data_IF_946367380181
#
_entry.id   IF_946367380181
#
_cell.length_a   1.000
_cell.length_b   1.000
_cell.length_c   1.000
_cell.angle_alpha   90.00
_cell.angle_beta   90.00
_cell.angle_gamma   90.00
#
_symmetry.space_group_name_H-M   'P 1'
#
loop_
_entity.id
_entity.type
_entity.pdbx_description
1 polymer ?
#
# COMPACT_ATOMS: atom_id res chain seq x y z
N UNK A 1 26.43 6.91 -14.16
CA UNK A 1 26.29 5.84 -13.24
C UNK A 1 27.30 5.97 -12.66
N UNK A 2 27.53 6.63 -11.01
CA UNK A 2 29.13 6.53 -10.28
C UNK A 2 28.57 6.92 -8.56
N UNK A 3 29.10 6.21 -7.59
CA UNK A 3 28.73 6.75 -6.20
C UNK A 3 27.74 6.35 -5.96
N UNK A 4 26.52 5.50 -6.52
CA UNK A 4 25.67 5.15 -6.16
C UNK A 4 24.29 6.35 -6.28
N UNK A 5 24.92 7.19 -7.25
CA UNK A 5 24.07 8.24 -8.21
C UNK A 5 23.61 7.99 -9.62
N UNK A 6 22.39 8.36 -9.91
CA UNK A 6 21.82 8.27 -11.41
C UNK A 6 22.58 10.08 -12.04
N UNK A 7 22.41 9.97 -12.93
CA UNK A 7 22.05 10.96 -13.71
C UNK A 7 20.68 11.63 -14.23
N UNK A 8 20.19 12.01 -14.16
CA UNK A 8 18.88 12.96 -14.65
C UNK A 8 18.71 13.85 -15.73
N UNK A 9 17.69 13.94 -15.96
CA UNK A 9 17.20 15.67 -16.79
C UNK A 9 17.56 16.85 -15.65
N UNK A 10 17.68 17.80 -16.51
CA UNK A 10 18.57 19.07 -16.21
C UNK A 10 19.69 19.14 -15.02
N UNK A 11 20.11 18.52 -15.88
CA UNK A 11 21.44 18.52 -14.64
C UNK A 11 21.67 17.93 -13.61
N UNK A 12 20.80 17.32 -12.92
CA UNK A 12 20.29 16.55 -11.58
C UNK A 12 21.37 15.32 -11.46
N UNK A 13 21.39 14.95 -10.13
CA UNK A 13 21.76 13.56 -10.18
C UNK A 13 20.67 13.18 -8.70
N UNK A 14 20.30 11.84 -9.01
CA UNK A 14 19.58 11.07 -7.61
C UNK A 14 19.94 9.87 -7.31
N UNK A 15 19.69 9.23 -6.29
CA UNK A 15 19.96 8.17 -5.29
C UNK A 15 18.52 7.67 -5.64
N UNK A 16 18.24 6.08 -6.00
CA UNK A 16 16.93 5.42 -6.29
C UNK A 16 17.39 4.23 -5.27
N UNK A 17 16.38 3.86 -4.39
CA UNK A 17 15.95 2.74 -3.79
C UNK A 17 14.72 2.16 -4.47
N UNK A 18 14.40 1.02 -4.00
CA UNK A 18 13.02 0.70 -4.48
C UNK A 18 11.50 0.93 -3.82
N UNK A 19 10.77 1.17 -4.55
CA UNK A 19 9.40 0.94 -4.80
C UNK A 19 9.04 2.76 -4.28
N UNK A 20 9.89 3.76 -4.89
CA UNK A 20 9.51 5.12 -5.02
C UNK A 20 10.50 5.91 -3.70
N UNK A 21 11.44 5.11 -3.35
CA UNK A 21 12.42 5.84 -2.10
C UNK A 21 13.34 6.82 -3.03
N UNK A 22 13.32 8.02 -2.89
CA UNK A 22 14.17 9.22 -4.12
C UNK A 22 14.91 9.89 -3.40
N UNK A 23 16.34 10.12 -3.27
CA UNK A 23 16.82 11.67 -3.43
C UNK A 23 17.31 12.08 -4.33
N UNK A 24 17.07 13.29 -4.69
CA UNK A 24 17.25 13.86 -5.80
C UNK A 24 17.93 15.34 -5.55
N UNK A 25 19.32 15.66 -6.03
CA UNK A 25 19.85 17.05 -6.08
C UNK A 25 19.62 17.57 -6.96
N UNK A 26 19.38 18.87 -7.11
CA UNK A 26 19.26 19.57 -7.95
C UNK A 26 20.45 21.16 -7.45
N UNK A 27 21.57 21.18 -8.14
CA UNK A 27 22.52 22.37 -7.48
C UNK A 27 21.88 23.58 -8.17
N UNK A 28 21.58 23.56 -9.49
CA UNK A 28 21.01 24.87 -10.33
C UNK A 28 19.98 25.58 -9.52
N UNK A 29 19.32 24.45 -8.57
CA UNK A 29 18.47 25.40 -7.85
C UNK A 29 18.49 25.60 -6.28
N UNK A 30 19.23 25.06 -6.01
CA UNK A 30 19.89 24.79 -4.35
C UNK A 30 18.65 23.90 -3.46
N UNK A 31 18.38 22.46 -4.00
CA UNK A 31 17.38 21.94 -3.51
C UNK A 31 17.80 20.54 -3.85
N UNK A 32 17.29 19.77 -2.73
CA UNK A 32 17.35 18.57 -2.18
C UNK A 32 15.96 18.09 -2.03
N UNK A 33 15.78 16.99 -2.82
CA UNK A 33 14.02 16.15 -2.28
C UNK A 33 14.28 15.27 -1.91
N UNK A 34 13.78 14.59 -0.51
CA UNK A 34 14.17 13.09 -0.50
C UNK A 34 12.41 12.76 -0.30
N UNK A 35 11.73 11.31 -0.85
CA UNK A 35 10.86 10.59 -1.59
C UNK A 35 10.73 9.55 -0.16
N UNK A 36 10.05 9.42 0.41
CA UNK A 36 9.89 8.07 0.64
C UNK A 36 8.37 7.15 0.79
N UNK A 37 8.36 6.50 -0.32
CA UNK A 37 7.11 5.80 -0.70
C UNK A 37 6.76 4.44 -0.62
N UNK A 38 5.60 3.74 -0.99
CA UNK A 38 5.56 2.55 -1.34
C UNK A 38 4.82 2.51 -2.37
N UNK A 39 5.31 2.38 -3.69
CA UNK A 39 4.62 2.61 -4.79
C UNK A 39 5.38 1.97 -5.98
N UNK A 40 5.21 1.33 -6.96
CA UNK A 40 5.45 0.66 -8.21
C UNK A 40 5.90 1.67 -9.38
N UNK A 41 5.57 2.57 -9.51
CA UNK A 41 5.77 3.49 -10.55
C UNK A 41 6.99 4.62 -10.28
N UNK A 42 7.98 4.25 -9.92
CA UNK A 42 8.86 5.24 -10.09
C UNK A 42 8.96 6.46 -11.41
N UNK A 43 8.53 6.12 -12.20
CA UNK A 43 8.95 7.00 -13.78
C UNK A 43 8.08 7.90 -13.33
N UNK A 44 6.81 7.53 -13.04
CA UNK A 44 5.30 8.60 -12.56
C UNK A 44 5.51 9.40 -11.60
N UNK A 45 6.22 8.89 -10.76
CA UNK A 45 7.17 9.78 -9.45
C UNK A 45 8.21 11.31 -10.03
N UNK A 46 8.71 10.87 -10.53
CA UNK A 46 10.02 11.07 -11.17
C UNK A 46 9.11 12.43 -11.97
N UNK A 47 8.68 11.91 -13.16
CA UNK A 47 7.66 13.09 -13.98
C UNK A 47 6.94 13.94 -13.41
N UNK A 48 6.46 13.83 -12.06
CA UNK A 48 5.70 14.74 -11.64
C UNK A 48 6.89 15.75 -10.55
N UNK A 49 7.85 15.18 -10.53
CA UNK A 49 8.96 16.45 -9.91
C UNK A 49 8.94 17.41 -10.64
N UNK A 50 9.77 16.61 -12.32
CA UNK A 50 10.21 17.31 -13.32
C UNK A 50 8.77 18.66 -13.79
N UNK A 51 7.88 17.68 -14.15
CA UNK A 51 6.81 18.61 -14.20
C UNK A 51 5.90 19.99 -13.20
N UNK A 52 6.13 19.82 -11.55
CA UNK A 52 5.53 20.54 -10.97
C UNK A 52 6.69 20.96 -9.83
N UNK A 53 7.90 20.02 -9.31
CA UNK A 53 8.21 20.75 -8.11
C UNK A 53 9.46 21.35 -8.29
N UNK A 54 10.03 21.07 -9.27
CA UNK A 54 11.28 21.70 -9.80
C UNK A 54 11.09 23.23 -10.05
N UNK A 55 10.12 23.35 -11.36
CA UNK A 55 9.56 24.47 -11.54
C UNK A 55 9.25 25.19 -11.02
N UNK A 56 8.12 24.85 -9.86
CA UNK A 56 8.05 25.66 -8.50
C UNK A 56 9.12 26.12 -7.92
N UNK A 57 10.57 25.83 -7.69
CA UNK A 57 11.35 26.76 -7.23
C UNK A 57 11.71 27.74 -7.95
N UNK A 58 11.47 28.60 -8.89
CA UNK A 58 11.91 29.32 -9.63
C UNK A 58 10.59 30.83 -9.64
N UNK A 59 9.34 30.04 -8.65
CA UNK A 59 7.95 31.14 -8.62
C UNK A 59 8.56 31.52 -7.25
N UNK A 60 7.61 32.66 -7.55
CA UNK A 60 7.60 33.58 -6.20
C UNK A 60 6.69 33.00 -4.95
N UNK A 61 7.05 33.36 -3.92
CA UNK A 61 6.74 32.90 -2.75
C UNK A 61 4.86 33.43 -2.84
N UNK A 62 3.79 32.38 -2.43
CA UNK A 62 2.54 32.65 -3.17
C UNK A 62 1.61 33.30 -1.59
N UNK A 63 0.73 33.70 -2.15
CA UNK A 63 -0.02 34.21 -0.77
C UNK A 63 0.07 33.74 -0.01
N UNK A 64 -0.16 34.21 1.48
CA UNK A 64 -0.63 34.04 2.84
C UNK A 64 -1.94 33.00 2.67
N UNK A 65 -2.77 33.94 1.85
CA UNK A 65 -4.07 32.12 1.73
C UNK A 65 -3.43 31.21 0.70
N UNK A 66 -2.93 31.25 0.20
CA UNK A 66 -2.00 30.26 -1.15
C UNK A 66 -1.30 28.98 0.18
N UNK A 67 -0.40 30.17 1.43
CA UNK A 67 0.14 29.02 2.07
C UNK A 67 -0.94 28.48 3.41
N UNK A 68 -1.66 29.21 3.16
CA UNK A 68 -2.82 28.58 4.38
C UNK A 68 -3.15 27.47 3.98
N UNK A 69 -3.69 27.68 2.53
CA UNK A 69 -4.54 26.43 1.85
C UNK A 69 -3.64 25.33 1.83
N UNK A 70 -2.65 25.61 1.41
CA UNK A 70 -0.84 24.21 1.25
C UNK A 70 -1.24 23.96 2.61
N UNK A 71 -1.11 24.41 3.61
CA UNK A 71 -0.90 23.72 5.00
C UNK A 71 -2.15 22.87 5.21
N UNK A 72 -3.66 23.41 5.22
CA UNK A 72 -4.73 22.46 5.56
C UNK A 72 -4.79 21.46 4.71
N UNK A 73 -4.09 21.58 3.40
CA UNK A 73 -4.47 20.29 2.81
C UNK A 73 -3.47 19.44 2.77
N UNK A 74 -1.85 19.81 3.02
CA UNK A 74 -0.83 18.92 4.39
C UNK A 74 -0.92 18.37 5.41
N UNK A 75 -2.22 19.26 6.19
CA UNK A 75 -2.92 18.50 7.40
C UNK A 75 -3.77 17.59 7.45
N UNK A 76 -4.57 17.68 6.19
CA UNK A 76 -5.91 16.58 5.46
C UNK A 76 -5.27 15.49 5.12
N UNK A 77 -3.72 15.23 4.49
CA UNK A 77 -3.33 14.13 3.90
C UNK A 77 -3.34 13.01 5.29
N UNK A 78 -4.28 12.32 4.55
CA UNK A 78 -3.59 10.38 5.89
C UNK A 78 -3.92 9.66 4.43
N UNK A 79 -3.56 8.28 4.80
CA UNK A 79 -3.84 6.76 3.94
C UNK A 79 -5.45 6.37 4.19
N UNK A 80 -5.43 6.48 2.63
CA UNK A 80 -6.79 5.69 2.26
C UNK A 80 -7.07 4.51 3.33
N UNK A 81 -8.06 4.03 3.76
CA UNK A 81 -8.30 2.70 3.94
C UNK A 81 -9.46 2.91 3.84
N UNK A 82 -9.83 1.21 3.69
CA UNK A 82 -11.32 0.87 3.09
C UNK A 82 -12.20 1.56 4.01
N UNK A 83 -14.05 1.98 3.36
CA UNK A 83 -14.68 2.51 4.27
C UNK A 83 -15.88 0.97 4.38
N UNK A 84 -16.43 0.95 5.41
CA UNK A 84 -18.15 0.23 5.20
C UNK A 84 -18.90 0.89 5.51
N UNK A 85 -19.79 0.32 3.77
CA UNK A 85 -21.09 1.07 3.55
C UNK A 85 -21.99 0.10 4.19
N UNK A 86 -21.58 -0.83 5.13
CA UNK A 86 -22.86 -1.91 5.48
C UNK A 86 -23.31 -3.06 4.59
N UNK A 87 -22.95 -2.78 3.16
CA UNK A 87 -23.11 -3.85 2.05
C UNK A 87 -22.70 -5.43 2.21
N UNK A 88 -22.60 -5.55 3.21
CA UNK A 88 -21.93 -7.10 2.96
C UNK A 88 -21.51 -7.56 4.63
N UNK A 89 -21.32 -8.86 4.92
CA UNK A 89 -20.53 -9.11 5.87
C UNK A 89 -19.34 -10.11 5.31
N UNK A 90 -18.22 -10.38 5.79
CA UNK A 90 -16.75 -10.95 5.34
C UNK A 90 -17.44 -12.48 5.83
N UNK A 91 -16.98 -12.90 3.94
CA UNK A 91 -16.78 -14.66 3.75
C UNK A 91 -16.18 -15.59 4.94
N UNK A 92 -16.14 -16.34 5.65
CA UNK A 92 -16.61 -17.28 6.77
C UNK A 92 -16.08 -18.80 6.48
N UNK A 93 -15.21 -19.21 6.87
CA UNK A 93 -14.93 -20.73 6.36
C UNK A 93 -13.92 -20.85 5.67
N UNK A 94 -13.04 -22.13 5.33
CA UNK A 94 -12.12 -22.30 4.46
C UNK A 94 -12.66 -22.36 2.81
N UNK A 95 -11.51 -22.00 2.14
CA UNK A 95 -11.52 -21.86 0.62
C UNK A 95 -10.34 -22.21 -0.04
N UNK A 96 -10.27 -22.69 -1.40
CA UNK A 96 -9.42 -23.50 -1.62
C UNK A 96 -9.29 -23.42 -3.22
N UNK A 97 -8.31 -23.50 -3.53
CA UNK A 97 -7.83 -24.03 -5.09
C UNK A 97 -6.59 -24.74 -4.87
N UNK A 98 -6.27 -24.98 -6.44
CA UNK A 98 -4.85 -25.68 -6.39
C UNK A 98 -3.74 -25.74 -5.88
N UNK A 99 -3.60 -23.81 -5.52
CA UNK A 99 -2.24 -23.29 -5.30
C UNK A 99 -2.34 -23.02 -3.97
N UNK A 100 -3.60 -22.82 -3.37
CA UNK A 100 -3.83 -22.09 -1.83
C UNK A 100 -5.18 -22.70 -1.32
N UNK A 101 -5.00 -22.80 0.05
CA UNK A 101 -5.88 -22.54 1.24
C UNK A 101 -5.97 -21.44 1.89
N UNK A 102 -7.31 -20.91 1.85
CA UNK A 102 -7.99 -19.57 2.84
C UNK A 102 -8.51 -20.07 3.66
N UNK A 103 -7.87 -19.48 5.02
CA UNK A 103 -8.94 -19.53 6.04
C UNK A 103 -9.67 -18.31 6.51
N UNK A 104 -10.65 -17.89 6.86
CA UNK A 104 -11.26 -16.82 7.18
C UNK A 104 -11.82 -16.69 8.28
N UNK A 105 -12.09 -15.49 8.99
CA UNK A 105 -13.07 -15.58 10.52
C UNK A 105 -12.95 -14.27 11.22
N UNK A 106 -14.18 -14.06 11.50
CA UNK A 106 -14.48 -12.59 11.79
C UNK A 106 -14.71 -12.76 13.56
N UNK A 107 -14.33 -12.36 14.53
CA UNK A 107 -14.64 -12.59 15.66
C UNK A 107 -14.44 -10.87 16.15
N UNK A 108 -15.25 -10.74 16.82
CA UNK A 108 -15.52 -9.29 17.30
C UNK A 108 -14.98 -7.85 16.24
N UNK A 109 -15.69 -7.76 14.99
CA UNK A 109 -15.39 -6.98 14.02
C UNK A 109 -13.41 -7.05 13.84
N UNK A 110 -12.90 -7.99 14.35
CA UNK A 110 -11.74 -8.43 13.33
C UNK A 110 -11.43 -9.94 12.75
N UNK A 111 -11.48 -9.23 11.15
CA UNK A 111 -11.00 -10.55 10.18
C UNK A 111 -9.67 -11.02 10.41
N UNK A 112 -9.79 -12.38 10.69
CA UNK A 112 -8.21 -12.87 10.19
C UNK A 112 -8.26 -13.69 9.22
N UNK A 113 -7.04 -13.55 8.34
CA UNK A 113 -7.15 -14.06 7.43
C UNK A 113 -5.86 -14.82 7.19
N UNK A 114 -6.08 -16.28 6.86
CA UNK A 114 -4.84 -17.36 7.16
C UNK A 114 -4.62 -17.61 5.70
N UNK A 115 -3.93 -17.34 4.84
CA UNK A 115 -3.30 -17.80 3.93
C UNK A 115 -2.22 -19.05 3.38
N UNK A 116 -2.27 -19.85 3.31
CA UNK A 116 -1.36 -21.24 3.23
C UNK A 116 -1.29 -21.65 2.09
N UNK A 117 -0.14 -21.96 1.47
CA UNK A 117 0.71 -22.51 0.51
C UNK A 117 1.33 -23.94 0.81
N UNK A 118 2.06 -24.33 0.37
CA UNK A 118 3.03 -25.73 0.74
C UNK A 118 4.77 -24.96 1.36
N UNK A 119 4.80 -23.93 1.00
CA UNK A 119 6.10 -23.31 1.47
C UNK A 119 5.86 -21.78 2.30
N UNK A 120 4.48 -21.46 2.34
CA UNK A 120 4.48 -20.39 3.46
C UNK A 120 3.07 -20.56 4.14
N UNK A 121 2.96 -19.80 5.13
CA UNK A 121 1.71 -19.15 6.01
C UNK A 121 2.14 -17.95 6.41
N UNK A 122 0.67 -17.49 5.90
CA UNK A 122 0.41 -15.56 5.97
C UNK A 122 -0.47 -15.74 7.02
N UNK A 123 -0.69 -14.88 8.00
CA UNK A 123 -1.91 -14.56 8.93
C UNK A 123 -1.72 -13.32 8.78
N UNK A 124 -3.06 -12.41 8.24
CA UNK A 124 -3.28 -10.79 7.95
C UNK A 124 -4.32 -10.51 9.41
N UNK A 125 -4.55 -9.67 10.03
CA UNK A 125 -5.47 -9.09 10.97
C UNK A 125 -5.96 -7.91 10.46
N UNK A 126 -7.85 -7.92 10.11
CA UNK A 126 -8.06 -6.23 9.78
C UNK A 126 -9.20 -5.86 10.70
N UNK A 127 -9.21 -4.58 11.00
CA UNK A 127 -10.16 -4.44 12.28
C UNK A 127 -11.42 -3.91 10.99
N UNK A 128 -12.83 -3.56 11.05
CA UNK A 128 -14.38 -3.32 10.88
C UNK A 128 -14.00 -1.82 10.79
N UNK A 129 -13.84 -1.21 12.21
CA UNK A 129 -14.43 -0.05 12.70
C UNK A 129 -12.81 0.76 13.17
N UNK A 130 -12.15 0.33 12.76
CA UNK A 130 -10.33 0.74 12.85
C UNK A 130 -9.74 -0.16 12.65
N UNK A 131 -8.47 0.14 13.04
CA UNK A 131 -6.85 -0.25 13.02
C UNK A 131 -6.45 -1.28 13.74
N UNK A 132 -6.65 -2.58 13.06
CA UNK A 132 -5.83 -4.06 14.18
C UNK A 132 -4.20 -3.61 13.96
N UNK A 133 -3.21 -3.87 14.60
CA UNK A 133 -1.98 -3.70 14.77
C UNK A 133 -1.59 -5.33 14.77
N UNK A 134 -0.78 -6.15 13.88
CA UNK A 134 -0.46 -7.06 14.27
C UNK A 134 1.19 -7.39 13.66
N UNK A 135 1.62 -8.64 14.41
CA UNK A 135 2.96 -8.49 13.57
C UNK A 135 3.12 -9.70 12.55
N UNK A 136 3.80 -9.63 11.39
CA UNK A 136 4.23 -10.46 10.64
C UNK A 136 5.09 -11.21 11.06
N UNK A 137 6.07 -12.71 11.33
CA UNK A 137 7.35 -12.89 10.86
C UNK A 137 7.00 -14.23 10.43
N UNK A 138 7.65 -13.25 8.76
CA UNK A 138 7.67 -13.98 7.80
C UNK A 138 9.16 -13.63 7.07
N UNK A 139 9.76 -15.04 6.42
CA UNK A 139 11.44 -14.27 5.77
C UNK A 139 11.03 -13.78 4.90
N UNK A 140 9.78 -13.80 4.05
CA UNK A 140 9.12 -13.30 2.86
C UNK A 140 9.34 -11.15 2.84
N UNK A 141 9.42 -10.66 3.88
CA UNK A 141 9.53 -9.18 4.38
C UNK A 141 10.98 -8.98 5.10
N UNK A 142 11.68 -9.70 5.88
CA UNK A 142 12.37 -9.62 6.57
C UNK A 142 12.57 -10.44 7.43
N UNK A 143 14.23 -10.54 8.21
CA UNK A 143 14.54 -11.16 8.93
C UNK A 143 14.08 -11.18 10.29
N UNK A 144 13.40 -10.46 10.46
CA UNK A 144 12.94 -9.89 11.94
C UNK A 144 11.10 -9.39 11.69
N UNK A 145 10.44 -9.92 12.70
CA UNK A 145 9.13 -9.94 12.91
C UNK A 145 8.74 -7.93 12.13
N UNK A 146 7.93 -8.06 11.53
CA UNK A 146 7.43 -6.37 11.08
C UNK A 146 5.81 -6.53 11.87
N UNK A 147 5.96 -5.16 12.37
CA UNK A 147 4.52 -4.41 12.80
C UNK A 147 3.52 -4.27 11.28
N UNK A 148 2.29 -4.46 11.32
CA UNK A 148 1.24 -4.32 10.16
C UNK A 148 0.03 -3.47 10.86
N UNK A 149 -0.48 -3.11 10.05
CA UNK A 149 -1.89 -2.19 10.51
C UNK A 149 -2.61 -2.85 9.25
N UNK A 150 -3.95 -3.17 9.68
CA UNK A 150 -5.23 -3.81 8.60
C UNK A 150 -6.28 -3.42 8.89
N UNK A 151 -7.10 -2.88 7.93
CA UNK A 151 -8.75 -2.84 8.09
C UNK A 151 -9.45 -3.20 7.05
N UNK A 152 -10.71 -3.91 6.90
CA UNK A 152 -11.06 -4.22 5.74
C UNK A 152 -12.68 -3.19 6.10
N UNK A 153 -13.09 -3.16 5.18
CA UNK A 153 -14.89 -2.49 4.92
C UNK A 153 -15.11 -3.14 3.62
N UNK A 154 -16.64 -2.68 3.29
CA UNK A 154 -17.27 -3.40 2.16
C UNK A 154 -17.87 -1.91 1.18
N UNK A 155 -17.63 -2.22 0.42
CA UNK A 155 -17.82 -0.58 -0.80
C UNK A 155 -18.63 -1.49 -2.27
N UNK A 156 -20.04 -1.18 -2.47
CA UNK A 156 -20.77 -1.59 -3.59
C UNK A 156 -20.99 -3.30 -3.35
N UNK A 157 -21.02 -3.63 -2.39
CA UNK A 157 -21.09 -5.44 -2.25
C UNK A 157 -20.13 -5.91 -2.06
N UNK A 158 -18.99 -5.11 -2.21
CA UNK A 158 -17.08 -6.09 -2.63
C UNK A 158 -16.40 -5.71 -1.04
N UNK A 159 -15.72 -6.84 -0.71
CA UNK A 159 -14.69 -6.80 0.58
C UNK A 159 -13.56 -6.01 -0.14
N UNK A 160 -13.07 -5.17 0.70
CA UNK A 160 -11.73 -4.50 0.44
C UNK A 160 -10.90 -4.97 1.74
N UNK A 161 -9.80 -5.30 1.60
CA UNK A 161 -9.14 -5.78 2.53
C UNK A 161 -7.42 -5.12 2.12
N UNK A 162 -7.44 -4.09 3.19
CA UNK A 162 -6.02 -3.37 3.10
C UNK A 162 -5.28 -3.77 4.85
N UNK A 163 -4.12 -4.03 4.25
CA UNK A 163 -2.80 -4.51 5.32
C UNK A 163 -1.50 -3.53 4.80
N UNK A 164 -0.85 -2.57 5.55
CA UNK A 164 0.01 -1.68 5.38
C UNK A 164 1.43 -2.21 6.24
N UNK A 165 2.49 -2.15 5.79
CA UNK A 165 3.82 -2.49 7.10
C UNK A 165 4.00 -1.19 7.51
N UNK A 166 4.22 -1.11 8.66
CA UNK A 166 4.49 0.39 8.98
C UNK A 166 5.94 0.74 9.13
N UNK A 167 6.80 -0.60 9.51
CA UNK A 167 8.05 -0.28 9.07
C UNK A 167 8.70 -0.58 7.50
N UNK A 168 7.55 -0.51 6.55
CA UNK A 168 8.42 -0.82 4.95
C UNK A 168 7.40 -0.17 4.10
N UNK A 169 7.71 -0.41 2.84
CA UNK A 169 6.45 -0.22 1.35
C UNK A 169 5.84 -1.15 1.16
N UNK A 170 5.92 -2.28 2.10
CA UNK A 170 4.99 -3.24 1.86
C UNK A 170 3.56 -3.05 1.92
N UNK A 171 2.70 -3.53 1.11
CA UNK A 171 1.22 -3.38 1.44
C UNK A 171 0.35 -4.26 0.46
N UNK A 172 -0.47 -5.06 1.53
CA UNK A 172 -1.62 -5.72 0.53
C UNK A 172 -2.80 -4.83 0.33
N UNK A 173 -3.30 -5.17 -0.53
CA UNK A 173 -4.58 -4.33 -1.22
C UNK A 173 -4.95 -5.60 -1.92
N UNK A 174 -6.46 -6.20 -1.18
CA UNK A 174 -7.46 -7.14 -1.33
C UNK A 174 -8.94 -6.87 -1.63
N UNK A 175 -9.26 -7.14 -3.26
CA UNK A 175 -10.49 -6.91 -3.25
C UNK A 175 -11.30 -8.56 -3.01
N UNK A 176 -11.92 -8.99 -2.58
CA UNK A 176 -12.98 -9.73 -2.42
C UNK A 176 -14.61 -9.88 -2.77
N UNK A 177 -14.66 -10.64 -3.61
CA UNK A 177 -16.20 -10.88 -4.28
C UNK A 177 -16.94 -12.05 -4.06
N UNK A 178 -17.98 -12.14 -3.15
CA UNK A 178 -18.57 -13.71 -2.31
C UNK A 178 -19.87 -13.86 -3.32
N UNK A 179 -19.62 -15.04 -4.47
CA UNK A 179 -20.87 -15.55 -4.85
C UNK A 179 -20.95 -17.32 -4.54
N UNK A 180 -22.22 -17.66 -4.50
CA UNK A 180 -22.47 -19.11 -4.50
C UNK A 180 -21.93 -19.89 -3.80
N UNK A 181 -20.94 -20.04 -2.74
CA UNK A 181 -20.16 -20.56 -2.12
C UNK A 181 -18.49 -20.12 -2.48
N UNK A 182 -18.36 -19.45 -3.24
CA UNK A 182 -16.87 -19.08 -3.95
C UNK A 182 -16.66 -18.10 -3.48
N UNK A 183 -15.11 -17.40 -3.30
CA UNK A 183 -14.54 -16.37 -3.22
C UNK A 183 -13.77 -15.90 -4.20
N UNK A 184 -13.90 -14.76 -5.34
CA UNK A 184 -12.92 -13.86 -6.07
C UNK A 184 -12.28 -13.31 -5.59
N UNK A 185 -10.70 -13.75 -5.53
CA UNK A 185 -9.89 -12.58 -4.90
C UNK A 185 -9.06 -11.99 -5.84
N UNK A 186 -9.15 -10.74 -5.80
CA UNK A 186 -7.52 -9.54 -6.37
C UNK A 186 -6.96 -8.94 -5.97
N UNK A 187 -5.70 -9.29 -5.55
CA UNK A 187 -4.52 -8.94 -4.86
C UNK A 187 -3.39 -8.26 -6.05
N UNK A 188 -4.07 -7.81 -7.17
CA UNK A 188 -2.83 -6.81 -8.15
C UNK A 188 -2.85 -5.50 -7.83
N UNK A 189 -3.10 -5.15 -7.01
CA UNK A 189 -2.54 -3.90 -6.37
C UNK A 189 -1.90 -4.03 -5.52
N UNK A 190 -1.79 -4.50 -4.58
CA UNK A 190 -0.49 -5.01 -3.81
C UNK A 190 0.88 -4.64 -3.74
N UNK A 191 1.59 -4.11 -3.11
CA UNK A 191 2.85 -3.96 -2.89
C UNK A 191 3.82 -4.80 -2.32
N UNK A 192 4.78 -5.34 -3.15
CA UNK A 192 6.09 -6.27 -2.28
C UNK A 192 5.09 -7.62 -1.33
N UNK A 193 4.07 -7.73 -2.44
CA UNK A 193 3.08 -9.30 -1.45
C UNK A 193 2.65 -10.12 -2.93
N UNK A 194 2.24 -11.31 -2.90
CA UNK A 194 1.59 -12.14 -3.79
C UNK A 194 0.84 -11.55 -4.55
N UNK A 195 1.05 -10.99 -5.60
CA UNK A 195 -0.21 -10.57 -6.63
C UNK A 195 -1.03 -12.01 -7.06
N UNK A 196 -2.31 -11.75 -6.83
CA UNK A 196 -3.04 -13.12 -7.15
C UNK A 196 -4.63 -12.26 -7.50
N UNK A 197 -4.60 -13.18 -8.82
CA UNK A 197 -6.40 -12.95 -8.95
C UNK A 197 -6.93 -14.14 -9.46
N UNK A 198 -7.86 -14.62 -9.01
CA UNK A 198 -8.36 -15.88 -9.05
C UNK A 198 -9.93 -16.25 -7.76
N UNK A 199 -10.20 -17.24 -8.36
CA UNK A 199 -11.14 -17.97 -7.24
C UNK A 199 -11.05 -18.87 -6.58
N UNK A 200 -11.24 -19.12 -5.23
CA UNK A 200 -11.02 -20.07 -4.06
C UNK A 200 -12.99 -20.44 -4.01
N UNK A 201 -12.68 -21.88 -3.69
CA UNK A 201 -14.41 -22.56 -3.45
C UNK A 201 -14.57 -23.33 -2.28
N UNK A 202 -15.50 -23.23 -1.30
CA UNK A 202 -15.78 -23.36 -0.06
C UNK A 202 -15.76 -24.58 0.20
N UNK A 203 -15.20 -25.23 1.25
CA UNK A 203 -15.08 -26.70 1.35
C UNK A 203 -16.52 -27.12 2.52
#
# INVERSE_FOLDING_TARGET
YGYQFWRTRGGRYRGDGAFGQICMVSEEKDMVVAVTAGQGDMGKEMQLMHEYLFPSAEMEMGTEEEQQALQQKLASLSCKWPENDGSGHAAEGIFKNKDFTLYAKETENVLSVRLQNTDTELEILAGKDGLVFFSVNSGLFSDTATVWAGRYGWEEGKMHLMARNLGGPQRLDAVVSCADGKIEVDTSRSLCFIQYTGVLEKQ
#
